data_IF_719671163655
#
_entry.id   IF_719671163655
#
_cell.length_a   1.000
_cell.length_b   1.000
_cell.length_c   1.000
_cell.angle_alpha   90.00
_cell.angle_beta   90.00
_cell.angle_gamma   90.00
#
_symmetry.space_group_name_H-M   'P 1'
#
loop_
_entity.id
_entity.type
_entity.pdbx_description
1 polymer ?
#
# COMPACT_ATOMS: atom_id res chain seq x y z
N UNK A 1 -4.50 13.56 -8.46
CA UNK A 1 -3.30 15.14 -8.51
C UNK A 1 -1.76 15.25 -8.82
N UNK A 2 -1.26 14.50 -7.78
CA UNK A 2 0.05 14.03 -8.04
C UNK A 2 0.66 13.17 -9.41
N UNK A 3 0.04 12.31 -10.05
CA UNK A 3 0.57 11.92 -10.67
C UNK A 3 0.11 12.89 -12.38
N UNK A 4 -0.93 13.39 -12.10
CA UNK A 4 -0.79 14.49 -13.27
C UNK A 4 0.35 15.70 -13.29
N UNK A 5 0.39 16.24 -11.92
CA UNK A 5 1.63 17.05 -12.01
C UNK A 5 2.73 16.43 -12.98
N UNK A 6 3.13 15.35 -12.32
CA UNK A 6 4.32 14.21 -12.49
C UNK A 6 4.07 14.22 -14.51
N UNK A 7 3.01 14.49 -14.83
CA UNK A 7 3.32 14.03 -16.46
C UNK A 7 3.10 15.76 -16.96
N UNK A 8 2.41 16.39 -16.08
CA UNK A 8 2.87 17.99 -16.50
C UNK A 8 4.56 17.90 -16.88
N UNK A 9 4.93 18.00 -15.72
CA UNK A 9 6.36 18.91 -15.45
C UNK A 9 7.49 17.82 -16.83
N UNK A 10 6.85 16.83 -17.15
CA UNK A 10 7.78 15.54 -18.28
C UNK A 10 7.37 16.43 -19.60
N UNK A 11 6.29 16.54 -19.01
CA UNK A 11 5.60 17.43 -20.92
C UNK A 11 6.39 18.85 -20.88
N UNK A 12 6.47 19.84 -20.17
CA UNK A 12 7.20 21.13 -19.76
C UNK A 12 8.71 21.01 -19.75
N UNK A 13 9.58 20.21 -18.97
CA UNK A 13 10.69 20.16 -18.75
C UNK A 13 11.78 19.06 -18.96
N UNK A 14 10.84 17.87 -20.30
CA UNK A 14 11.52 16.90 -20.16
C UNK A 14 12.04 15.46 -19.08
N UNK A 15 11.80 16.33 -18.38
CA UNK A 15 12.16 15.29 -16.96
C UNK A 15 11.54 14.42 -16.71
N UNK A 16 12.52 13.14 -16.65
CA UNK A 16 12.05 11.71 -16.71
C UNK A 16 11.18 11.45 -15.33
N UNK A 17 10.38 10.60 -15.93
CA UNK A 17 9.11 10.28 -14.88
C UNK A 17 8.53 8.78 -15.03
N UNK A 18 8.95 8.01 -13.94
CA UNK A 18 7.71 6.65 -14.25
C UNK A 18 7.26 7.26 -13.01
N UNK A 19 5.95 6.80 -12.79
CA UNK A 19 4.73 6.45 -12.21
C UNK A 19 4.58 5.07 -11.33
N UNK A 20 4.73 4.29 -10.32
CA UNK A 20 4.45 3.36 -9.81
C UNK A 20 2.96 3.24 -8.98
N UNK A 21 2.22 2.37 -9.16
CA UNK A 21 0.92 1.79 -8.06
C UNK A 21 0.97 0.59 -7.12
N UNK A 22 1.99 1.10 -6.42
CA UNK A 22 1.66 -0.48 -5.69
C UNK A 22 0.31 -0.66 -5.43
N UNK A 23 0.05 -1.71 -4.71
CA UNK A 23 -1.45 -2.75 -4.15
C UNK A 23 -0.86 -2.62 -2.95
N UNK A 24 -2.00 -2.61 -1.99
CA UNK A 24 -1.48 -3.03 -0.43
C UNK A 24 -0.22 -3.44 -0.04
N UNK A 25 0.98 -2.99 0.84
CA UNK A 25 1.81 -3.59 0.83
C UNK A 25 1.86 -3.74 2.24
N UNK A 26 2.02 -5.17 2.53
CA UNK A 26 2.06 -6.19 3.63
C UNK A 26 3.90 -6.06 4.32
N UNK A 27 4.30 -6.00 5.15
CA UNK A 27 5.66 -6.86 5.48
C UNK A 27 6.00 -6.46 7.26
N UNK A 28 7.24 -6.81 7.52
CA UNK A 28 7.80 -6.05 8.16
C UNK A 28 8.27 -4.76 8.37
N UNK A 29 8.33 -4.51 9.95
CA UNK A 29 8.37 -3.21 10.38
C UNK A 29 7.18 -2.33 9.97
N UNK A 30 6.20 -3.18 9.77
CA UNK A 30 5.07 -2.09 9.65
C UNK A 30 4.34 -1.55 10.92
N UNK A 31 3.93 -0.42 10.81
CA UNK A 31 3.23 -0.13 12.17
C UNK A 31 1.79 -0.64 12.25
N UNK A 32 1.77 -1.06 13.63
CA UNK A 32 0.25 -1.67 13.95
C UNK A 32 -0.71 -0.38 13.99
N UNK A 33 -0.56 0.77 14.47
CA UNK A 33 -1.42 1.57 14.61
C UNK A 33 -1.57 2.47 13.39
N UNK A 34 -1.09 2.09 11.63
CA UNK A 34 -1.09 2.62 10.53
C UNK A 34 -2.49 3.20 9.93
N UNK A 35 -3.32 2.52 10.42
CA UNK A 35 -4.95 2.83 10.59
C UNK A 35 -5.45 1.74 9.01
N UNK A 36 -4.97 0.84 8.98
CA UNK A 36 -5.27 0.40 7.78
C UNK A 36 -5.57 -0.78 7.98
N UNK A 37 -6.81 -1.70 7.36
CA UNK A 37 -7.61 -2.74 8.00
C UNK A 37 -6.70 -3.94 8.15
N UNK A 38 -5.23 -4.47 7.45
CA UNK A 38 -4.95 -5.54 7.89
C UNK A 38 -3.58 -4.82 9.13
N UNK A 39 -3.26 -4.37 9.13
CA UNK A 39 -2.69 -3.41 10.49
C UNK A 39 -3.55 -3.93 11.68
N UNK A 40 -4.82 -3.14 11.70
CA UNK A 40 -5.61 -3.38 12.66
C UNK A 40 -5.66 -5.16 12.75
N UNK A 41 -6.29 -5.64 11.81
CA UNK A 41 -6.57 -7.21 11.95
C UNK A 41 -4.99 -8.35 12.47
N UNK A 42 -3.83 -7.49 12.39
CA UNK A 42 -2.65 -7.96 12.94
C UNK A 42 -2.90 -7.56 14.52
N UNK A 43 -2.84 -6.45 14.80
CA UNK A 43 -2.81 -6.13 16.09
C UNK A 43 -3.64 -6.38 16.84
N UNK A 44 -5.33 -6.79 16.49
CA UNK A 44 -6.00 -7.33 16.97
C UNK A 44 -5.34 -8.65 17.75
N UNK A 45 -5.07 -9.83 16.36
CA UNK A 45 -4.16 -10.95 16.64
C UNK A 45 -3.12 -10.71 17.43
N UNK A 46 -2.22 -10.03 18.05
CA UNK A 46 -1.39 -10.07 18.71
C UNK A 46 -1.68 -9.69 19.86
N UNK A 47 -2.96 -8.83 20.44
CA UNK A 47 -3.51 -8.49 21.70
C UNK A 47 -4.97 -9.37 21.49
N UNK A 48 -5.02 -10.40 21.53
CA UNK A 48 -5.92 -11.52 21.46
C UNK A 48 -7.19 -10.76 21.74
N UNK A 49 -8.08 -9.85 21.03
CA UNK A 49 -8.99 -8.90 20.91
C UNK A 49 -9.69 -9.57 19.53
N UNK A 50 -10.80 -9.67 19.39
CA UNK A 50 -11.52 -9.72 18.63
C UNK A 50 -11.31 -8.93 17.16
N UNK A 51 -11.75 -9.10 15.82
CA UNK A 51 -11.12 -8.70 14.37
C UNK A 51 -12.16 -7.87 14.74
N UNK A 52 -12.54 -6.41 14.25
CA UNK A 52 -13.44 -5.57 14.41
C UNK A 52 -13.53 -5.00 12.42
N UNK A 53 -14.66 -5.07 11.80
CA UNK A 53 -14.99 -4.94 10.62
C UNK A 53 -15.59 -3.68 10.36
N UNK A 54 -15.40 -2.74 10.03
CA UNK A 54 -15.88 -1.57 9.80
C UNK A 54 -17.21 -1.83 8.62
N UNK A 55 -17.23 -2.72 7.97
CA UNK A 55 -18.09 -2.94 6.72
C UNK A 55 -18.64 -4.27 6.38
N UNK A 56 -19.26 -4.90 5.20
CA UNK A 56 -20.43 -6.22 5.27
C UNK A 56 -18.89 -6.90 4.86
N UNK A 57 -17.45 -6.92 5.19
CA UNK A 57 -16.44 -7.70 4.68
C UNK A 57 -16.37 -8.45 3.10
N UNK A 58 -17.58 -7.64 2.02
CA UNK A 58 -17.22 -8.12 0.95
C UNK A 58 -16.17 -7.58 -0.19
N UNK A 59 -15.46 -6.61 0.64
CA UNK A 59 -14.64 -5.85 0.09
C UNK A 59 -13.21 -7.00 -0.60
N UNK A 60 -12.87 -7.28 -1.60
CA UNK A 60 -11.91 -7.72 -2.13
C UNK A 60 -10.31 -6.23 -2.49
N UNK A 61 -9.22 -6.76 -2.16
CA UNK A 61 -8.44 -5.88 -2.01
C UNK A 61 -6.86 -7.19 -2.58
N UNK A 62 -6.33 -6.40 -3.12
CA UNK A 62 -4.62 -7.27 -3.81
C UNK A 62 -4.05 -6.54 -2.63
N UNK A 63 -2.70 -7.58 -2.03
CA UNK A 63 -1.84 -7.84 -0.87
C UNK A 63 -0.51 -8.18 -1.91
N UNK A 64 0.12 -6.95 -1.73
CA UNK A 64 1.83 -7.12 -1.90
C UNK A 64 2.85 -7.25 -0.66
N UNK A 65 3.42 -8.38 -1.04
CA UNK A 65 4.59 -8.57 0.59
C UNK A 65 6.03 -7.50 -0.10
N UNK A 66 6.25 -6.66 0.62
CA UNK A 66 6.76 -5.56 0.93
C UNK A 66 8.33 -6.28 -0.09
N UNK A 67 9.26 -7.30 0.18
CA UNK A 67 10.19 -7.63 -0.53
C UNK A 67 9.83 -7.60 -1.93
N UNK A 68 8.75 -8.28 -2.14
CA UNK A 68 8.06 -8.39 -3.99
C UNK A 68 7.85 -6.84 -4.50
N UNK A 69 7.75 -5.80 -3.65
CA UNK A 69 7.46 -4.52 -4.05
C UNK A 69 8.65 -4.13 -4.66
N UNK A 70 10.17 -3.95 -3.15
CA UNK A 70 11.12 -4.12 -3.98
C UNK A 70 12.11 -4.46 -4.79
N UNK A 71 11.64 -5.36 -5.51
CA UNK A 71 12.07 -6.32 -6.34
C UNK A 71 11.82 -6.04 -7.58
N UNK A 72 10.44 -5.45 -7.56
CA UNK A 72 10.10 -5.18 -9.24
C UNK A 72 10.68 -4.19 -10.35
N UNK A 73 11.28 -3.43 -9.94
CA UNK A 73 12.03 -2.97 -11.04
C UNK A 73 13.67 -3.56 -11.26
N UNK A 74 13.78 -4.91 -10.88
CA UNK A 74 14.93 -5.95 -10.70
C UNK A 74 14.97 -6.91 -11.98
N UNK A 75 13.47 -6.88 -12.36
CA UNK A 75 13.00 -7.89 -12.84
C UNK A 75 12.43 -7.43 -14.68
#
# INVERSE_FOLDING_TARGET
MAESMCIAWKYQYGVPVKIVRPSITYGLGIKLDDGRSFADFISNIIHYQDIVLTSEGKAIRNFCYMTQMLLWDFL
#
